data_IF_094242011160
#
_entry.id   IF_094242011160
#
_cell.length_a   1.000
_cell.length_b   1.000
_cell.length_c   1.000
_cell.angle_alpha   90.00
_cell.angle_beta   90.00
_cell.angle_gamma   90.00
#
_symmetry.space_group_name_H-M   'P 1'
#
loop_
_entity.id
_entity.type
_entity.pdbx_description
1 polymer ?
#
# COMPACT_ATOMS: atom_id res chain seq x y z
N UNK A 1 28.33 -5.58 1.99
CA UNK A 1 27.44 -5.56 2.85
C UNK A 1 26.71 -6.60 2.13
N UNK A 2 26.67 -7.62 2.38
CA UNK A 2 25.85 -8.44 1.62
C UNK A 2 24.33 -8.62 2.79
N UNK A 3 23.17 -8.42 2.10
CA UNK A 3 21.89 -8.18 2.11
C UNK A 3 21.25 -9.41 3.14
N UNK A 4 20.80 -10.09 4.10
CA UNK A 4 20.69 -10.86 4.48
C UNK A 4 18.77 -11.08 4.10
N UNK A 5 18.57 -12.23 3.44
CA UNK A 5 17.48 -12.14 3.13
C UNK A 5 16.84 -12.69 4.93
N UNK A 6 15.73 -11.30 4.65
CA UNK A 6 14.70 -11.57 6.35
C UNK A 6 13.90 -12.37 5.94
N UNK A 7 13.74 -13.48 6.29
CA UNK A 7 13.06 -14.45 6.42
C UNK A 7 10.93 -14.05 6.36
N UNK A 8 10.91 -13.54 5.39
CA UNK A 8 9.80 -13.03 5.21
C UNK A 8 8.50 -14.28 5.07
N UNK A 9 7.50 -13.76 5.86
CA UNK A 9 6.68 -15.52 5.95
C UNK A 9 5.70 -14.71 4.31
N UNK A 10 5.46 -16.10 3.83
CA UNK A 10 4.69 -15.61 2.47
C UNK A 10 3.80 -14.68 2.02
N UNK A 11 3.65 -13.91 1.20
CA UNK A 11 2.79 -12.85 1.35
C UNK A 11 0.98 -13.78 1.14
N UNK A 12 -0.13 -12.91 1.30
CA UNK A 12 -1.21 -13.55 1.14
C UNK A 12 -1.62 -13.49 -0.22
N UNK A 13 -2.35 -14.28 -0.60
CA UNK A 13 -2.48 -14.83 -2.06
C UNK A 13 -2.51 -13.23 -2.72
N UNK A 14 -3.52 -12.65 -2.58
CA UNK A 14 -3.61 -11.30 -3.12
C UNK A 14 -2.76 -10.20 -3.22
N UNK A 15 -2.07 -9.87 -2.15
CA UNK A 15 -0.53 -8.94 -1.86
C UNK A 15 0.59 -9.75 -2.72
N UNK A 16 0.24 -11.43 -2.97
CA UNK A 16 1.41 -11.99 -4.11
C UNK A 16 1.40 -11.61 -5.00
N UNK A 17 -0.14 -11.81 -5.69
CA UNK A 17 -0.47 -11.43 -6.92
C UNK A 17 -0.04 -9.88 -7.69
N UNK A 18 -0.50 -8.77 -6.63
CA UNK A 18 -0.36 -7.59 -6.82
C UNK A 18 1.69 -7.57 -7.12
N UNK A 19 2.27 -8.25 -6.09
CA UNK A 19 4.07 -8.52 -5.99
C UNK A 19 4.06 -8.64 -7.26
N UNK A 20 3.64 -10.04 -7.91
CA UNK A 20 4.45 -10.70 -9.15
C UNK A 20 4.02 -9.96 -10.42
N UNK A 21 2.84 -9.19 -10.94
CA UNK A 21 2.28 -8.13 -11.44
C UNK A 21 3.43 -6.88 -11.41
N UNK A 22 3.49 -6.38 -10.15
CA UNK A 22 4.76 -5.17 -10.36
C UNK A 22 5.96 -5.72 -11.03
N UNK A 23 6.59 -6.92 -10.10
CA UNK A 23 7.82 -7.57 -10.53
C UNK A 23 8.22 -7.64 -12.44
N UNK A 24 6.58 -7.96 -13.16
CA UNK A 24 6.78 -8.17 -14.70
C UNK A 24 6.40 -7.32 -15.31
N UNK A 25 5.94 -6.04 -14.81
CA UNK A 25 5.77 -4.58 -15.58
C UNK A 25 7.00 -4.08 -16.13
N UNK A 26 7.17 -3.70 -17.04
CA UNK A 26 8.09 -2.49 -17.61
C UNK A 26 8.12 -1.39 -16.81
N UNK A 27 9.52 -0.97 -16.97
CA UNK A 27 9.87 0.17 -15.76
C UNK A 27 9.08 1.62 -16.48
N UNK A 28 8.88 1.92 -17.90
CA UNK A 28 7.95 3.02 -18.37
C UNK A 28 6.69 2.57 -18.00
N UNK A 29 6.04 1.18 -18.03
CA UNK A 29 5.02 1.14 -17.23
C UNK A 29 4.31 1.02 -15.84
N UNK A 30 5.66 1.19 -14.65
CA UNK A 30 5.04 0.95 -13.25
C UNK A 30 4.43 2.29 -13.32
N UNK A 31 4.21 3.30 -13.47
CA UNK A 31 3.70 4.49 -13.03
C UNK A 31 2.41 4.27 -13.19
N UNK A 32 1.95 3.53 -14.86
CA UNK A 32 0.52 4.00 -14.82
C UNK A 32 0.30 2.65 -14.38
N UNK A 33 0.49 1.59 -13.74
CA UNK A 33 0.46 0.62 -13.09
C UNK A 33 -0.17 0.93 -11.56
N UNK A 34 1.03 1.59 -10.99
CA UNK A 34 0.71 2.31 -9.36
C UNK A 34 -0.73 2.87 -9.36
N UNK A 35 -0.94 3.85 -10.60
CA UNK A 35 -2.25 4.79 -10.91
C UNK A 35 -3.16 3.98 -10.52
N UNK A 36 -3.06 2.99 -11.39
CA UNK A 36 -4.77 2.07 -11.72
C UNK A 36 -4.82 1.22 -10.31
N UNK A 37 -3.82 1.25 -9.18
CA UNK A 37 -4.01 0.56 -8.18
C UNK A 37 -4.54 1.92 -7.29
N UNK A 38 -4.08 2.96 -7.44
CA UNK A 38 -4.37 3.92 -6.62
C UNK A 38 -5.80 4.25 -6.67
N UNK A 39 -6.32 4.58 -7.78
CA UNK A 39 -8.06 4.78 -8.86
C UNK A 39 -8.58 3.64 -8.35
N UNK A 40 -8.51 2.27 -7.70
CA UNK A 40 -9.32 1.15 -7.50
C UNK A 40 -9.14 1.35 -5.91
N UNK A 41 -8.35 1.97 -5.28
CA UNK A 41 -8.57 2.22 -3.70
C UNK A 41 -10.45 2.27 -3.62
N UNK A 42 -11.05 1.44 -2.36
CA UNK A 42 -12.01 1.94 -1.78
C UNK A 42 -12.12 3.23 -1.29
N UNK A 43 -13.34 4.14 -1.00
CA UNK A 43 -13.27 5.11 -0.36
C UNK A 43 -13.51 4.61 1.01
N UNK A 44 -12.79 5.76 1.95
CA UNK A 44 -13.22 6.15 2.93
C UNK A 44 -14.18 5.47 3.50
N UNK A 45 -14.38 4.36 4.68
CA UNK A 45 -15.77 4.32 5.55
C UNK A 45 -16.16 5.57 5.83
N UNK A 46 -17.25 5.39 5.90
CA UNK A 46 -17.99 6.93 6.50
C UNK A 46 -18.01 7.41 8.29
N UNK A 47 -17.18 6.19 8.83
CA UNK A 47 -16.83 6.52 10.27
C UNK A 47 -15.76 7.16 10.82
N UNK A 48 -14.74 7.01 9.45
CA UNK A 48 -13.95 8.00 9.65
C UNK A 48 -13.44 8.81 8.77
N UNK A 49 -14.56 9.28 7.57
CA UNK A 49 -14.65 10.40 7.22
C UNK A 49 -15.14 11.52 7.51
N UNK A 50 -15.86 11.18 8.80
CA UNK A 50 -16.62 11.97 9.51
C UNK A 50 -15.74 12.05 10.64
N UNK A 51 -14.79 11.27 11.51
CA UNK A 51 -13.74 11.62 12.05
C UNK A 51 -12.82 11.16 12.15
N UNK A 52 -11.93 12.18 11.35
CA UNK A 52 -10.47 12.25 11.16
C UNK A 52 -9.55 11.90 11.97
N UNK A 53 -10.05 12.22 13.53
CA UNK A 53 -9.15 12.62 14.33
C UNK A 53 -8.97 10.64 15.03
N UNK A 54 -9.52 10.15 14.37
CA UNK A 54 -9.58 8.91 14.21
C UNK A 54 -8.29 7.87 13.78
N UNK A 55 -7.96 8.74 12.71
CA UNK A 55 -6.37 7.89 12.10
C UNK A 55 -5.51 8.62 12.40
N UNK A 56 -4.15 7.70 12.39
CA UNK A 56 -2.96 7.88 12.97
C UNK A 56 -1.80 8.66 11.59
N UNK A 57 -1.36 9.82 12.04
CA UNK A 57 -0.65 10.07 11.00
C UNK A 57 0.58 9.59 10.53
N UNK A 58 1.34 9.51 9.67
CA UNK A 58 2.30 8.91 9.77
C UNK A 58 3.76 9.59 8.98
N UNK A 59 4.50 9.87 10.59
CA UNK A 59 5.53 11.59 10.08
C UNK A 59 6.06 10.59 9.09
N UNK A 60 6.52 9.34 8.78
CA UNK A 60 8.02 9.18 8.33
C UNK A 60 7.25 9.64 6.36
N UNK A 61 5.81 9.67 6.04
CA UNK A 61 5.46 10.36 4.63
C UNK A 61 6.03 12.27 4.32
N UNK A 62 6.18 11.79 3.15
CA UNK A 62 6.74 13.81 2.79
C UNK A 62 5.24 14.50 2.50
N UNK A 63 4.72 13.34 1.64
CA UNK A 63 2.95 13.77 1.77
C UNK A 63 2.16 13.45 3.22
N UNK A 64 1.19 14.72 3.40
CA UNK A 64 0.40 13.79 4.67
C UNK A 64 -0.06 12.64 4.58
N UNK A 65 -0.17 11.35 5.12
CA UNK A 65 -0.52 9.78 5.35
C UNK A 65 -1.45 10.07 6.85
N UNK A 66 -2.70 9.09 6.18
CA UNK A 66 -3.00 8.88 7.41
C UNK A 66 -3.45 7.50 7.76
N UNK A 67 -3.81 6.65 8.75
CA UNK A 67 -3.94 5.08 8.66
C UNK A 67 -4.70 4.81 9.32
N UNK A 68 -5.19 3.48 9.76
CA UNK A 68 -5.70 2.82 10.82
C UNK A 68 -5.76 1.17 10.84
N UNK A 69 -5.67 0.91 11.84
CA UNK A 69 -5.75 -1.08 11.61
C UNK A 69 -6.46 -1.81 12.50
N UNK A 70 -7.45 -2.44 11.69
CA UNK A 70 -8.70 -2.97 12.87
C UNK A 70 -8.38 -4.48 12.15
N UNK A 71 -8.97 -5.46 12.97
CA UNK A 71 -9.14 -7.11 12.66
C UNK A 71 -10.75 -7.58 12.67
#
# INVERSE_FOLDING_TARGET
MNDTPTDAAPLPGGLQEIADDFAAAAQDELLELLLEFSDELPALPHRYADHPELLEPVPECQSPIFLIVEV
#
